data_IF_611802686099
#
_entry.id   IF_611802686099
#
_cell.length_a   1.000
_cell.length_b   1.000
_cell.length_c   1.000
_cell.angle_alpha   90.00
_cell.angle_beta   90.00
_cell.angle_gamma   90.00
#
_symmetry.space_group_name_H-M   'P 1'
#
loop_
_entity.id
_entity.type
_entity.pdbx_description
1 polymer ?
#
# COMPACT_ATOMS: atom_id res chain seq x y z
N UNK A 1 10.47 3.28 8.95
CA UNK A 1 10.28 1.85 8.06
C UNK A 1 11.31 1.17 7.02
N UNK A 2 11.72 -0.01 7.38
CA UNK A 2 12.51 -0.73 6.87
C UNK A 2 11.42 -1.51 6.00
N UNK A 3 11.62 -1.40 4.44
CA UNK A 3 10.70 -2.69 4.03
C UNK A 3 11.47 -4.19 3.66
N UNK A 4 10.70 -5.27 3.70
CA UNK A 4 11.47 -6.33 3.83
C UNK A 4 12.63 -6.72 2.90
N UNK A 5 13.55 -7.66 2.77
CA UNK A 5 14.58 -8.07 1.78
C UNK A 5 13.66 -8.36 0.89
N UNK A 6 14.49 -8.01 -0.49
CA UNK A 6 13.47 -8.71 -1.66
C UNK A 6 12.06 -8.57 -1.39
N UNK A 7 11.55 -7.48 -1.16
CA UNK A 7 10.52 -6.65 -1.90
C UNK A 7 10.07 -6.07 -3.12
N UNK A 8 9.27 -5.78 -3.35
CA UNK A 8 8.80 -5.05 -4.47
C UNK A 8 9.44 -3.08 -4.31
N UNK A 9 8.97 -2.82 -3.54
CA UNK A 9 9.49 -1.48 -3.06
C UNK A 9 10.51 -1.18 -2.95
N UNK A 10 11.68 -2.28 -2.49
CA UNK A 10 13.10 -2.26 -2.31
C UNK A 10 13.50 -2.68 -3.59
N UNK A 11 12.87 -3.24 -4.27
CA UNK A 11 13.29 -3.30 -5.93
C UNK A 11 13.10 -1.77 -6.22
N UNK A 12 12.33 -1.67 -6.27
CA UNK A 12 11.46 -0.16 -7.15
C UNK A 12 13.08 1.02 -6.62
N UNK A 13 13.00 1.41 -5.23
CA UNK A 13 13.60 2.15 -4.85
C UNK A 13 15.37 1.81 -5.19
N UNK A 14 15.71 0.77 -5.29
CA UNK A 14 17.01 0.38 -5.38
C UNK A 14 17.68 0.58 -7.17
N UNK A 15 15.85 -0.18 -7.63
CA UNK A 15 16.49 0.11 -9.86
C UNK A 15 16.47 1.74 -9.62
N UNK A 16 15.55 2.31 -9.18
CA UNK A 16 15.97 4.30 -9.70
C UNK A 16 16.96 5.31 -8.20
N UNK A 17 17.25 4.42 -7.23
CA UNK A 17 18.15 5.25 -6.27
C UNK A 17 20.03 5.68 -7.26
N UNK A 18 19.67 7.04 -7.13
CA UNK A 18 21.07 7.73 -7.75
C UNK A 18 21.88 8.24 -6.89
N UNK A 19 23.45 8.71 -7.74
CA UNK A 19 23.92 9.03 -7.01
C UNK A 19 23.55 10.60 -6.49
N UNK A 20 24.11 10.95 -5.32
CA UNK A 20 23.23 12.27 -4.81
C UNK A 20 23.68 13.98 -5.30
N UNK A 21 23.03 14.05 -6.47
CA UNK A 21 23.52 15.74 -6.63
C UNK A 21 24.34 16.49 -5.79
N UNK A 22 25.30 17.40 -6.17
CA UNK A 22 25.98 18.05 -5.22
C UNK A 22 25.96 19.21 -4.90
N UNK A 23 24.72 19.89 -5.68
CA UNK A 23 23.82 21.24 -5.04
C UNK A 23 22.89 20.65 -4.38
N UNK A 24 22.70 19.22 -4.25
CA UNK A 24 21.02 18.26 -3.40
C UNK A 24 21.77 18.20 -1.86
N UNK A 25 21.05 18.36 -0.65
CA UNK A 25 21.04 18.29 0.27
C UNK A 25 20.48 16.79 0.92
N UNK A 26 20.77 15.72 1.27
CA UNK A 26 20.00 14.89 1.57
C UNK A 26 18.83 15.14 2.29
N UNK A 27 17.38 14.40 1.66
CA UNK A 27 16.04 14.19 2.76
C UNK A 27 16.66 13.51 4.17
N UNK A 28 16.12 14.24 5.02
CA UNK A 28 16.21 13.69 6.63
C UNK A 28 14.90 13.64 6.76
N UNK A 29 14.98 12.75 8.33
CA UNK A 29 13.29 12.53 8.73
C UNK A 29 12.63 14.09 8.99
N UNK A 30 11.53 14.16 9.07
CA UNK A 30 10.61 14.83 9.59
C UNK A 30 9.58 14.09 10.86
N UNK A 31 9.89 14.72 12.15
CA UNK A 31 9.03 14.31 13.06
C UNK A 31 7.65 13.56 12.62
N UNK A 32 6.75 14.21 11.74
CA UNK A 32 5.12 13.83 11.40
C UNK A 32 5.15 13.32 10.24
N UNK A 33 6.52 12.65 9.45
CA UNK A 33 6.46 11.81 8.51
C UNK A 33 7.21 10.31 8.74
N UNK A 34 6.76 9.44 8.31
CA UNK A 34 7.31 7.59 8.44
C UNK A 34 8.22 7.77 7.41
N UNK A 35 9.88 8.00 7.37
CA UNK A 35 10.90 8.07 6.96
C UNK A 35 10.96 6.63 6.62
N UNK A 36 11.35 6.53 4.91
CA UNK A 36 11.47 5.03 4.27
C UNK A 36 12.96 4.94 4.43
N UNK A 37 13.59 4.11 4.92
CA UNK A 37 15.36 3.64 5.04
C UNK A 37 15.33 3.15 3.59
N UNK A 38 16.49 3.27 3.16
CA UNK A 38 16.99 3.61 1.81
C UNK A 38 18.04 1.59 2.18
N UNK A 39 17.15 0.80 1.46
CA UNK A 39 18.44 -0.32 1.40
C UNK A 39 19.80 -0.38 1.15
N UNK A 40 20.74 -1.30 2.18
CA UNK A 40 21.65 -0.86 1.86
C UNK A 40 22.36 -1.88 0.89
N UNK A 41 23.43 -1.73 -0.37
CA UNK A 41 23.85 -2.35 -1.30
C UNK A 41 25.15 -1.78 -1.62
N UNK A 42 25.87 -3.06 -1.42
CA UNK A 42 27.67 -2.50 -1.81
C UNK A 42 27.78 -1.85 -3.25
N UNK A 43 26.69 -2.34 -3.89
CA UNK A 43 26.52 -1.55 -5.60
C UNK A 43 26.19 -0.06 -5.36
N UNK A 44 25.95 -0.23 -4.32
CA UNK A 44 25.23 1.55 -4.55
C UNK A 44 25.60 2.07 -2.80
N UNK A 45 26.21 2.62 -2.39
CA UNK A 45 26.31 2.81 -0.70
C UNK A 45 25.36 3.91 -0.71
N UNK A 46 24.51 3.80 0.60
CA UNK A 46 23.45 4.70 0.39
C UNK A 46 24.33 6.29 0.90
N UNK A 47 25.38 5.98 1.73
CA UNK A 47 26.10 7.35 1.42
C UNK A 47 26.43 8.23 0.37
N UNK A 48 26.18 7.45 -0.93
CA UNK A 48 26.42 8.18 -1.93
C UNK A 48 25.33 8.42 -2.90
N UNK A 49 24.32 7.36 -2.57
CA UNK A 49 23.14 6.73 -3.55
C UNK A 49 22.24 6.91 -2.70
N UNK A 50 21.47 8.73 -2.16
CA UNK A 50 20.35 8.53 -1.65
C UNK A 50 19.36 9.56 -2.05
N UNK A 51 19.48 9.56 -3.59
CA UNK A 51 18.96 10.19 -4.36
C UNK A 51 17.81 9.84 -5.38
N UNK A 52 16.46 10.14 -4.96
CA UNK A 52 15.31 9.84 -5.89
C UNK A 52 14.69 11.17 -6.33
N UNK A 53 14.75 11.05 -7.40
CA UNK A 53 14.00 12.35 -8.42
C UNK A 53 12.39 12.03 -8.24
N UNK A 54 11.68 12.78 -8.37
CA UNK A 54 10.26 13.21 -8.34
C UNK A 54 9.26 12.00 -9.01
N UNK A 55 9.80 11.66 -10.04
CA UNK A 55 9.36 10.27 -11.01
C UNK A 55 9.37 9.31 -10.16
N UNK A 56 10.70 9.08 -9.53
CA UNK A 56 11.15 7.96 -9.23
C UNK A 56 10.28 7.74 -7.46
N UNK A 57 9.93 8.91 -6.66
CA UNK A 57 9.05 8.80 -5.91
C UNK A 57 7.85 8.79 -5.74
N UNK A 58 7.36 9.25 -7.17
CA UNK A 58 5.65 8.52 -7.38
C UNK A 58 5.79 7.66 -7.83
N UNK A 59 7.03 6.37 -8.04
CA UNK A 59 7.00 4.90 -8.21
C UNK A 59 6.44 4.27 -6.98
N UNK A 60 7.69 4.97 -5.88
CA UNK A 60 7.63 4.20 -4.78
C UNK A 60 6.03 4.49 -4.28
N UNK A 61 5.26 5.60 -4.44
CA UNK A 61 4.50 6.08 -3.58
C UNK A 61 3.39 5.42 -4.07
N UNK A 62 3.59 4.78 -5.10
CA UNK A 62 2.14 3.70 -5.53
C UNK A 62 2.76 2.20 -5.67
N UNK A 63 3.74 1.73 -5.68
CA UNK A 63 4.01 0.76 -5.24
C UNK A 63 3.69 0.59 -3.76
N UNK A 64 3.61 1.55 -2.58
CA UNK A 64 3.04 1.30 -1.44
C UNK A 64 1.84 1.53 -1.41
N UNK A 65 1.38 2.54 -1.98
CA UNK A 65 -0.32 2.61 -2.16
C UNK A 65 -0.66 1.33 -2.90
N UNK A 66 -0.19 0.40 -3.67
CA UNK A 66 -0.38 -0.69 -4.30
C UNK A 66 -0.40 -2.24 -3.47
N UNK A 67 0.65 -2.10 -2.07
CA UNK A 67 0.43 -3.24 -1.16
C UNK A 67 -0.25 -2.83 -0.40
N UNK A 68 -0.37 -1.47 -0.15
CA UNK A 68 -1.59 -1.32 1.17
C UNK A 68 -3.09 -1.73 0.58
N UNK A 69 -3.48 -1.29 -0.49
CA UNK A 69 -4.65 -1.97 -1.30
C UNK A 69 -5.09 -3.39 -1.57
N UNK A 70 -3.76 -4.32 -1.82
CA UNK A 70 -3.78 -5.32 -1.66
C UNK A 70 -4.26 -6.00 -0.28
N UNK A 71 -3.14 -5.62 0.45
CA UNK A 71 -3.33 -6.09 1.86
C UNK A 71 -5.12 -5.59 2.26
N UNK A 72 -5.23 -4.59 2.49
CA UNK A 72 -6.89 -4.09 2.77
C UNK A 72 -7.80 -5.13 2.15
N UNK A 73 -7.49 -4.78 0.79
CA UNK A 73 -8.83 -5.88 -0.04
C UNK A 73 -8.86 -7.71 0.40
N UNK A 74 -7.33 -8.48 1.19
CA UNK A 74 -6.94 -9.43 1.70
C UNK A 74 -7.93 -9.75 2.11
N UNK A 75 -7.57 -9.33 3.44
CA UNK A 75 -8.18 -9.35 4.87
C UNK A 75 -9.75 -8.85 4.87
N UNK A 76 -10.06 -8.06 4.04
CA UNK A 76 -11.39 -7.39 3.85
C UNK A 76 -12.62 -7.81 3.47
N UNK A 77 -12.24 -8.31 2.15
CA UNK A 77 -12.87 -9.20 1.15
C UNK A 77 -14.04 -10.46 1.87
N UNK A 78 -13.02 -11.02 2.70
CA UNK A 78 -13.58 -12.45 3.06
C UNK A 78 -14.96 -12.36 4.62
N UNK A 79 -14.84 -11.30 5.20
CA UNK A 79 -15.58 -10.60 6.15
C UNK A 79 -16.54 -9.64 5.67
N UNK A 80 -16.77 -8.81 3.92
CA UNK A 80 -17.68 -8.44 3.68
C UNK A 80 -18.56 -9.08 3.26
N UNK A 81 -18.38 -10.15 3.35
CA UNK A 81 -19.33 -11.76 2.89
C UNK A 81 -20.22 -12.16 3.99
N UNK A 82 -20.04 -11.29 5.06
CA UNK A 82 -20.52 -12.09 6.57
C UNK A 82 -21.86 -10.63 6.68
N UNK A 83 -22.81 -10.72 7.30
CA UNK A 83 -23.80 -9.44 7.33
C UNK A 83 -22.93 -8.47 8.43
N UNK A 84 -21.97 -8.40 8.76
CA UNK A 84 -21.16 -7.80 9.26
C UNK A 84 -20.66 -6.12 8.40
N UNK A 85 -21.43 -5.03 9.41
CA UNK A 85 -21.62 -4.06 8.69
C UNK A 85 -20.11 -3.19 8.42
N UNK A 86 -20.12 -3.11 6.79
CA UNK A 86 -18.45 -2.65 6.50
C UNK A 86 -17.70 -1.28 7.28
N UNK A 87 -18.48 -0.40 7.65
CA UNK A 87 -18.13 0.71 8.40
C UNK A 87 -17.76 0.05 9.69
N UNK A 88 -17.95 -0.47 10.30
CA UNK A 88 -17.68 -1.59 11.92
C UNK A 88 -16.12 -2.25 11.61
N UNK A 89 -16.46 -2.73 10.25
CA UNK A 89 -15.59 -3.28 9.81
C UNK A 89 -14.21 -2.89 9.54
N UNK A 90 -13.89 -1.98 8.72
CA UNK A 90 -13.19 -1.18 8.16
C UNK A 90 -12.62 0.19 9.50
N UNK A 91 -13.39 0.36 10.55
CA UNK A 91 -12.94 0.98 11.71
C UNK A 91 -12.32 0.00 12.27
N UNK A 92 -12.61 -0.93 12.47
CA UNK A 92 -12.20 -2.41 13.33
C UNK A 92 -10.72 -2.69 12.86
N UNK A 93 -10.81 -2.74 11.48
CA UNK A 93 -9.30 -2.82 10.37
C UNK A 93 -8.43 -2.17 10.41
N UNK A 94 -8.87 -0.72 11.26
CA UNK A 94 -8.38 0.92 10.81
C UNK A 94 -7.46 0.58 12.65
N UNK A 95 -8.20 0.18 13.25
CA UNK A 95 -7.49 0.09 14.87
C UNK A 95 -7.02 -0.96 14.96
N UNK A 96 -6.92 -1.59 14.46
CA UNK A 96 -5.64 -3.30 14.27
C UNK A 96 -4.63 -3.11 13.53
N UNK A 97 -4.67 -2.38 13.16
CA UNK A 97 -3.35 -1.72 12.16
C UNK A 97 -2.50 -0.82 13.04
N UNK A 98 -3.50 0.06 13.79
CA UNK A 98 -2.29 1.39 14.17
C UNK A 98 -3.24 2.60 13.29
N UNK A 99 -4.39 2.81 13.29
CA UNK A 99 -4.04 3.42 12.08
C UNK A 99 -5.60 4.19 12.79
N UNK A 100 -5.10 5.88 12.84
CA UNK A 100 -6.10 7.07 13.37
C UNK A 100 -7.46 7.46 12.91
N UNK A 101 -8.68 7.05 13.70
CA UNK A 101 -10.04 6.88 13.35
C UNK A 101 -9.86 8.10 12.13
N UNK A 102 -9.39 9.43 12.43
CA UNK A 102 -8.98 10.62 11.46
C UNK A 102 -9.06 9.97 9.73
N UNK A 103 -8.60 9.07 9.87
CA UNK A 103 -7.99 8.18 8.48
C UNK A 103 -8.99 7.11 8.24
N UNK A 104 -9.83 6.91 8.65
CA UNK A 104 -10.49 5.46 9.03
C UNK A 104 -11.72 5.61 7.50
N UNK A 105 -12.54 7.15 6.90
CA UNK A 105 -12.99 7.29 6.29
C UNK A 105 -11.85 7.43 5.08
N UNK A 106 -10.97 7.84 5.04
CA UNK A 106 -10.34 7.85 3.52
C UNK A 106 -10.03 6.30 3.41
N UNK A 107 -9.64 5.43 4.33
CA UNK A 107 -9.82 3.98 3.78
C UNK A 107 -11.09 3.23 3.49
N UNK A 108 -11.76 3.84 3.83
CA UNK A 108 -13.41 3.00 3.65
C UNK A 108 -13.66 3.61 2.01
N UNK A 109 -12.84 4.67 2.15
CA UNK A 109 -13.93 5.41 0.71
C UNK A 109 -12.39 4.77 -0.19
N UNK A 110 -11.28 4.88 -0.14
CA UNK A 110 -10.53 3.50 -0.75
C UNK A 110 -11.29 2.34 -1.49
N UNK A 111 -11.42 1.60 -0.31
CA UNK A 111 -12.33 0.50 -0.60
C UNK A 111 -13.20 0.17 -1.43
N UNK A 112 -14.21 1.21 -1.38
CA UNK A 112 -15.79 1.45 -1.89
C UNK A 112 -15.13 1.29 -3.53
N UNK A 113 -13.96 2.68 -3.78
CA UNK A 113 -13.45 2.56 -5.02
C UNK A 113 -13.19 1.44 -5.59
N UNK A 114 -12.04 0.43 -4.40
CA UNK A 114 -11.09 -1.24 -5.30
C UNK A 114 -12.76 -1.75 -5.68
N UNK A 115 -14.45 -1.63 -4.98
CA UNK A 115 -14.65 -3.06 -4.90
C UNK A 115 -15.79 -2.68 -6.26
N UNK A 116 -16.12 -1.06 -6.80
CA UNK A 116 -16.61 -0.70 -7.61
C UNK A 116 -15.64 -0.75 -8.98
N UNK A 117 -14.72 -0.45 -8.88
CA UNK A 117 -13.47 -0.76 -10.14
C UNK A 117 -13.45 -2.69 -10.52
N UNK A 118 -13.25 -3.37 -9.80
CA UNK A 118 -13.26 -4.54 -9.77
C UNK A 118 -14.80 -5.18 -10.27
N UNK A 119 -16.02 -4.85 -9.73
CA UNK A 119 -17.33 -4.78 -10.10
C UNK A 119 -17.39 -4.82 -11.76
N UNK A 120 -16.33 -3.59 -11.99
CA UNK A 120 -17.27 -3.22 -13.38
C UNK A 120 -16.21 -3.64 -14.42
N UNK A 121 -15.31 -4.22 -13.92
CA UNK A 121 -14.17 -5.73 -14.86
C UNK A 121 -14.70 -6.75 -14.63
N UNK A 122 -16.19 -6.93 -14.24
CA UNK A 122 -16.57 -8.67 -14.30
C UNK A 122 -16.16 -8.90 -13.39
N UNK A 123 -14.97 -9.11 -12.54
CA UNK A 123 -14.64 -9.52 -11.51
C UNK A 123 -16.25 -9.51 -10.29
N UNK A 124 -16.52 -10.96 -10.96
CA UNK A 124 -17.91 -10.70 -9.72
C UNK A 124 -16.97 -11.40 -8.39
N UNK A 125 -17.74 -10.48 -7.39
CA UNK A 125 -16.80 -10.91 -5.83
C UNK A 125 -17.91 -11.41 -4.87
N UNK A 126 -18.96 -11.44 -5.85
CA UNK A 126 -20.15 -12.85 -4.86
C UNK A 126 -19.98 -14.16 -5.05
N UNK A 127 -20.66 -15.07 -4.66
CA UNK A 127 -20.42 -16.14 -4.54
C UNK A 127 -20.99 -16.62 -5.78
N UNK A 128 -20.47 -17.68 -6.24
CA UNK A 128 -21.00 -18.78 -7.41
C UNK A 128 -21.32 -19.64 -7.40
N UNK A 129 -21.92 -19.66 -6.04
CA UNK A 129 -23.03 -20.98 -5.57
C UNK A 129 -23.95 -20.61 -6.81
N UNK A 130 -24.17 -21.71 -7.81
CA UNK A 130 -25.15 -21.84 -8.58
C UNK A 130 -26.05 -22.29 -7.41
N UNK A 131 -27.47 -22.05 -6.81
CA UNK A 131 -27.78 -23.28 -6.24
C UNK A 131 -28.33 -23.86 -7.01
N UNK A 132 -27.61 -24.85 -6.48
CA UNK A 132 -28.53 -26.60 -7.26
C UNK A 132 -29.61 -26.42 -6.78
N UNK A 133 -30.82 -25.79 -7.38
CA UNK A 133 -32.23 -26.45 -7.64
C UNK A 133 -32.53 -27.53 -8.15
N UNK A 134 -32.43 -28.75 -7.06
CA UNK A 134 -32.05 -30.00 -6.93
C UNK A 134 -34.45 -29.71 -7.12
N UNK A 135 -34.82 -30.33 -8.60
CA UNK A 135 -36.32 -30.32 -8.89
C UNK A 135 -36.19 -31.32 -9.89
#
# INVERSE_FOLDING_TARGET
MVFPPQSNENAVIRRFLRKRPPEVQPEMAEDELTAIVIPDSKAKPPQYYNYLGKKAKAAVKETIEDLFRANLWNEMSDLTKRDCGLNKTIAAWCEMHGIDDDYSETVRQKYYRMRTSYSRRGIFLGSLTRKHSDE
#
